data_IF_197284911734
#
_entry.id   IF_197284911734
#
_cell.length_a   1.000
_cell.length_b   1.000
_cell.length_c   1.000
_cell.angle_alpha   90.00
_cell.angle_beta   90.00
_cell.angle_gamma   90.00
#
_symmetry.space_group_name_H-M   'P 1'
#
loop_
_entity.id
_entity.type
_entity.pdbx_description
1 polymer ?
#
# COMPACT_ATOMS: atom_id res chain seq x y z
N UNK A 1 43.45 17.74 21.04
CA UNK A 1 43.08 17.70 19.94
C UNK A 1 42.91 16.49 19.97
N UNK A 2 41.74 15.75 19.91
CA UNK A 2 41.03 14.87 19.48
C UNK A 2 40.03 14.50 18.01
N UNK A 3 40.61 13.77 17.57
CA UNK A 3 41.15 13.23 16.06
C UNK A 3 39.03 13.27 15.83
N UNK A 4 38.77 13.99 15.20
CA UNK A 4 36.90 13.63 14.68
C UNK A 4 36.84 12.70 13.17
N UNK A 5 37.78 11.55 13.15
CA UNK A 5 37.71 11.21 12.17
C UNK A 5 37.44 9.66 11.72
N UNK A 6 36.65 9.15 12.06
CA UNK A 6 36.41 8.28 11.59
C UNK A 6 34.43 7.80 11.83
N UNK A 7 33.51 8.37 11.38
CA UNK A 7 32.25 8.17 10.96
C UNK A 7 32.05 7.38 10.35
N UNK A 8 31.43 6.19 9.67
CA UNK A 8 30.97 5.80 8.40
C UNK A 8 29.93 6.55 7.89
N UNK A 9 29.99 6.70 6.62
CA UNK A 9 29.05 7.08 5.69
C UNK A 9 27.91 6.69 6.21
N UNK A 10 26.68 7.80 7.06
CA UNK A 10 25.21 7.50 7.51
C UNK A 10 25.03 6.90 5.95
N UNK A 11 24.29 5.28 5.97
CA UNK A 11 23.18 4.91 5.46
C UNK A 11 22.26 6.43 5.68
N UNK A 12 21.56 6.71 3.96
CA UNK A 12 21.27 7.51 3.88
C UNK A 12 19.70 7.40 4.28
N UNK A 13 19.24 8.33 5.51
CA UNK A 13 18.18 8.19 6.08
C UNK A 13 16.79 8.45 4.78
N UNK A 14 16.98 8.30 3.78
CA UNK A 14 15.82 8.18 2.85
C UNK A 14 15.32 6.81 2.56
N UNK A 15 15.84 5.76 2.51
CA UNK A 15 15.26 4.79 2.62
C UNK A 15 14.91 4.05 3.48
N UNK A 16 13.44 3.73 3.03
CA UNK A 16 12.72 2.95 3.82
C UNK A 16 13.75 1.41 4.50
N UNK A 17 13.31 1.29 5.63
CA UNK A 17 14.42 0.30 6.82
C UNK A 17 13.84 -1.00 5.88
N UNK A 18 14.60 -1.67 6.30
CA UNK A 18 14.53 -3.05 5.92
C UNK A 18 13.37 -3.92 6.20
N UNK A 19 12.70 -4.35 5.31
CA UNK A 19 11.65 -5.52 5.74
C UNK A 19 10.39 -4.19 5.55
N UNK A 20 10.13 -3.29 5.56
CA UNK A 20 9.17 -2.19 5.04
C UNK A 20 8.41 -2.46 3.60
N UNK A 21 7.36 -2.94 3.70
CA UNK A 21 6.39 -2.95 2.40
C UNK A 21 6.51 -1.78 1.74
N UNK A 22 6.84 -1.61 0.84
CA UNK A 22 6.73 -0.34 -0.48
C UNK A 22 5.79 -0.49 -0.81
N UNK A 23 5.23 0.08 -2.12
CA UNK A 23 4.40 0.51 -2.68
C UNK A 23 4.45 1.81 -3.65
N UNK A 24 5.34 1.56 -4.59
CA UNK A 24 5.06 2.60 -5.84
C UNK A 24 4.31 3.61 -6.32
N UNK A 25 4.87 5.16 -6.10
CA UNK A 25 3.96 5.59 -6.46
C UNK A 25 3.28 6.05 -7.76
N UNK A 26 1.68 6.14 -7.84
CA UNK A 26 1.35 5.91 -8.79
C UNK A 26 0.90 7.26 -9.55
N UNK A 27 1.58 7.37 -10.83
CA UNK A 27 1.63 8.32 -12.07
C UNK A 27 0.06 8.74 -12.03
N UNK A 28 -0.06 10.40 -11.77
CA UNK A 28 -1.61 11.50 -11.61
C UNK A 28 -2.01 11.24 -12.85
N UNK A 29 -1.46 11.01 -13.86
CA UNK A 29 -1.88 11.19 -15.63
C UNK A 29 -2.98 9.44 -15.55
N UNK A 30 -2.49 8.38 -14.74
CA UNK A 30 -3.55 7.43 -14.83
C UNK A 30 -5.00 7.58 -13.82
N UNK A 31 -5.22 9.12 -13.51
CA UNK A 31 -6.59 9.41 -12.75
C UNK A 31 -6.48 8.60 -12.00
N UNK A 32 -6.38 7.67 -11.13
CA UNK A 32 -6.60 6.75 -9.81
C UNK A 32 -6.87 7.88 -8.49
N UNK A 33 -8.33 7.61 -8.34
CA UNK A 33 -9.01 8.50 -6.64
C UNK A 33 -7.61 8.25 -6.14
N UNK A 34 -6.47 10.16 -5.64
CA UNK A 34 -5.86 9.98 -4.77
C UNK A 34 -6.11 9.37 -3.22
N UNK A 35 -7.27 9.46 -2.59
CA UNK A 35 -7.96 9.52 -1.37
C UNK A 35 -8.14 7.69 -1.16
N UNK A 36 -7.86 6.93 -2.52
CA UNK A 36 -7.82 5.21 -2.71
C UNK A 36 -6.54 5.30 -2.60
N UNK A 37 -5.32 5.56 -3.74
CA UNK A 37 -4.12 5.64 -3.35
C UNK A 37 -3.47 5.94 -1.87
N UNK A 38 -3.83 6.70 -1.34
CA UNK A 38 -3.63 7.20 0.21
C UNK A 38 -3.66 5.52 0.92
N UNK A 39 -5.10 5.35 0.78
CA UNK A 39 -5.34 4.47 1.68
C UNK A 39 -4.75 2.86 1.51
N UNK A 40 -4.57 2.73 0.16
CA UNK A 40 -3.94 1.06 -0.43
C UNK A 40 -2.62 1.30 0.20
N UNK A 41 -1.96 2.92 -0.16
CA UNK A 41 -0.26 2.59 0.62
C UNK A 41 -0.19 2.73 1.94
N UNK A 42 -1.37 2.63 2.57
CA UNK A 42 -1.36 2.53 3.90
C UNK A 42 -1.51 1.29 4.38
N UNK A 43 -3.15 0.38 3.58
CA UNK A 43 -2.79 -1.15 3.94
C UNK A 43 -1.94 -1.87 3.22
N UNK A 44 -0.77 -1.46 2.21
CA UNK A 44 0.19 -2.08 1.72
C UNK A 44 1.17 -2.23 2.89
N UNK A 45 1.33 -1.24 3.88
CA UNK A 45 2.49 -0.76 4.87
C UNK A 45 1.91 -1.51 5.56
N UNK A 46 0.97 -1.26 6.42
CA UNK A 46 0.57 -1.89 7.48
C UNK A 46 0.60 -4.09 7.29
N UNK A 47 -0.08 -4.44 6.23
CA UNK A 47 0.09 -5.67 6.41
C UNK A 47 1.16 -6.76 4.96
N UNK A 48 1.86 -5.73 4.74
CA UNK A 48 3.15 -6.03 4.38
C UNK A 48 4.77 -5.86 4.78
N UNK A 49 4.69 -5.15 5.93
CA UNK A 49 5.73 -4.78 6.73
C UNK A 49 6.12 -5.68 7.92
N UNK A 50 7.03 -6.27 8.38
CA UNK A 50 7.85 -7.19 9.21
C UNK A 50 7.90 -6.24 10.85
N UNK A 51 7.49 -7.30 11.60
CA UNK A 51 7.07 -6.78 13.01
C UNK A 51 8.14 -6.01 13.55
N UNK A 52 9.56 -5.95 13.03
CA UNK A 52 10.30 -5.30 13.23
C UNK A 52 10.33 -3.68 12.89
N UNK A 53 9.52 -3.38 11.61
CA UNK A 53 8.96 -2.58 11.23
C UNK A 53 7.57 -1.27 11.73
N UNK A 54 6.77 -2.09 12.06
CA UNK A 54 5.57 -2.11 12.63
C UNK A 54 5.21 -3.16 13.35
N UNK A 55 4.30 -2.71 14.62
CA UNK A 55 3.90 -3.59 15.53
C UNK A 55 2.77 -4.55 15.16
N UNK A 56 2.49 -5.28 15.14
CA UNK A 56 1.91 -6.37 14.07
C UNK A 56 0.44 -6.23 14.98
N UNK A 57 0.14 -5.96 16.16
CA UNK A 57 -1.15 -6.11 16.78
C UNK A 57 -2.57 -4.41 15.99
N UNK A 58 -1.04 -3.50 16.40
CA UNK A 58 -1.18 -1.84 15.71
C UNK A 58 -1.65 -1.90 14.40
N UNK A 59 -0.83 -2.42 13.65
CA UNK A 59 -0.85 -2.40 12.31
C UNK A 59 -2.25 -3.17 11.22
N UNK A 60 -2.60 -4.11 12.52
CA UNK A 60 -3.87 -5.42 12.35
C UNK A 60 -5.25 -4.16 12.79
N UNK A 61 -5.04 -3.78 13.77
CA UNK A 61 -5.82 -2.81 14.10
C UNK A 61 -5.88 -1.40 13.38
N UNK A 62 -5.06 -0.79 12.45
CA UNK A 62 -5.22 0.32 11.36
C UNK A 62 -5.84 -0.51 10.24
N UNK A 63 -5.76 -1.17 9.89
CA UNK A 63 -6.06 -1.47 8.46
C UNK A 63 -7.71 -2.21 9.01
N UNK A 64 -7.64 -2.68 9.93
CA UNK A 64 -9.30 -3.20 9.76
C UNK A 64 -9.95 -2.00 10.13
N UNK A 65 -9.95 -0.58 10.37
CA UNK A 65 -10.49 0.45 10.74
C UNK A 65 -10.82 0.55 9.14
N UNK A 66 -9.40 0.89 8.57
CA UNK A 66 -9.32 1.24 6.80
C UNK A 66 -9.86 0.91 6.04
N UNK A 67 -10.31 -0.28 6.13
CA UNK A 67 -10.94 -1.22 5.52
C UNK A 67 -12.47 -1.46 5.62
N UNK A 68 -12.59 -1.12 6.98
CA UNK A 68 -14.30 -1.08 7.94
C UNK A 68 -14.67 0.64 6.80
N UNK A 69 -14.17 1.25 6.95
CA UNK A 69 -14.35 2.36 5.89
C UNK A 69 -15.01 2.05 4.25
N UNK A 70 -13.31 1.53 3.92
CA UNK A 70 -13.82 1.27 2.39
C UNK A 70 -14.91 0.32 2.13
N UNK A 71 -15.20 -0.59 2.95
CA UNK A 71 -16.33 -1.94 3.02
C UNK A 71 -17.67 -0.74 3.06
N UNK A 72 -17.71 0.41 3.49
CA UNK A 72 -19.26 0.92 3.07
C UNK A 72 -19.27 1.76 1.78
N UNK A 73 -18.35 1.72 1.13
CA UNK A 73 -18.43 1.82 -0.56
C UNK A 73 -19.79 1.08 -1.09
N UNK A 74 -20.36 1.96 -1.78
CA UNK A 74 -21.51 1.62 -2.99
C UNK A 74 -21.74 2.26 -4.01
N UNK A 75 -22.60 1.66 -4.81
CA UNK A 75 -22.96 2.75 -6.29
C UNK A 75 -21.80 2.77 -7.05
N UNK A 76 -21.73 4.60 -7.40
CA UNK A 76 -20.82 5.12 -8.27
C UNK A 76 -19.12 5.25 -8.05
N UNK A 77 -19.03 5.19 -5.99
CA UNK A 77 -17.89 5.12 -5.98
C UNK A 77 -17.39 3.75 -5.50
N UNK A 78 -18.23 2.79 -4.97
CA UNK A 78 -17.48 1.18 -5.76
C UNK A 78 -17.22 0.63 -7.00
N UNK A 79 -17.77 1.50 -7.56
CA UNK A 79 -17.47 1.38 -8.90
C UNK A 79 -16.46 1.83 -9.56
N UNK A 80 -15.83 3.04 -8.96
CA UNK A 80 -14.79 3.92 -9.46
C UNK A 80 -14.20 3.45 -8.81
N UNK A 81 -13.48 2.91 -7.49
CA UNK A 81 -12.61 1.93 -7.05
C UNK A 81 -12.21 0.58 -7.51
N UNK A 82 -13.37 0.21 -8.40
CA UNK A 82 -12.83 -0.57 -8.93
C UNK A 82 -11.90 -0.70 -10.24
N UNK A 83 -12.77 0.53 -11.17
CA UNK A 83 -11.67 0.84 -12.42
C UNK A 83 -10.57 1.26 -11.94
N UNK A 84 -10.21 2.12 -10.67
CA UNK A 84 -8.84 2.73 -10.30
C UNK A 84 -8.35 1.30 -10.05
N UNK A 85 -8.73 0.33 -9.60
CA UNK A 85 -7.88 -0.84 -8.96
C UNK A 85 -7.35 -1.34 -10.76
N UNK A 86 -8.24 -1.58 -11.40
CA UNK A 86 -8.14 -2.56 -13.24
C UNK A 86 -7.48 -1.34 -13.23
N UNK A 87 -7.23 -0.29 -13.18
CA UNK A 87 -5.92 0.79 -13.94
C UNK A 87 -4.43 0.75 -13.48
N UNK A 88 -4.90 0.41 -11.90
CA UNK A 88 -2.92 0.10 -11.12
C UNK A 88 -2.57 -1.23 -11.64
N UNK A 89 -3.54 -2.26 -11.66
CA UNK A 89 -3.12 -3.55 -12.38
C UNK A 89 -2.69 -3.21 -13.88
N UNK A 90 -3.17 -3.01 -14.70
CA UNK A 90 -2.36 -2.35 -16.38
C UNK A 90 -1.21 -1.84 -16.29
N UNK A 91 -0.84 -1.01 -15.58
CA UNK A 91 0.11 -0.41 -15.04
C UNK A 91 0.98 -1.43 -14.39
N UNK A 92 0.63 -2.40 -13.40
CA UNK A 92 1.76 -2.97 -12.70
C UNK A 92 2.15 -4.38 -13.89
N UNK A 93 1.03 -4.42 -14.72
CA UNK A 93 1.42 -5.47 -15.83
C UNK A 93 2.83 -5.02 -16.82
N UNK A 94 2.54 -3.87 -17.05
CA UNK A 94 3.64 -3.24 -17.98
C UNK A 94 4.25 -2.73 -17.18
N UNK A 95 4.57 -1.92 -16.16
CA UNK A 95 5.92 -2.14 -15.39
C UNK A 95 6.23 -3.62 -15.15
N UNK A 96 5.33 -4.72 -15.25
CA UNK A 96 6.46 -5.78 -15.25
C UNK A 96 6.13 -6.73 -13.17
N UNK A 97 5.92 -5.65 -12.83
CA UNK A 97 5.62 -6.02 -11.17
C UNK A 97 5.13 -7.04 -10.77
N UNK A 98 6.32 -7.95 -9.52
CA UNK A 98 5.81 -9.23 -9.36
C UNK A 98 5.07 -9.46 -9.21
N UNK A 99 4.37 -11.43 -9.23
CA UNK A 99 3.40 -11.69 -9.46
C UNK A 99 2.56 -11.43 -8.00
N UNK A 100 3.14 -11.68 -7.41
CA UNK A 100 2.58 -12.43 -5.74
C UNK A 100 2.13 -10.47 -5.83
N UNK A 101 2.66 -9.32 -6.27
CA UNK A 101 1.58 -8.18 -5.86
C UNK A 101 0.67 -7.82 -6.78
N UNK A 102 0.77 -8.02 -8.07
CA UNK A 102 -0.17 -8.66 -9.04
C UNK A 102 -1.82 -9.31 -8.52
N UNK A 103 -1.31 -10.33 -7.51
CA UNK A 103 -2.26 -11.18 -7.59
C UNK A 103 -3.18 -10.18 -5.94
N UNK A 104 -1.73 -9.87 -5.04
CA UNK A 104 -3.08 -9.39 -4.35
C UNK A 104 -3.67 -8.17 -4.36
N UNK A 105 -3.31 -7.13 -5.96
CA UNK A 105 -4.32 -6.07 -6.03
C UNK A 105 -5.56 -6.63 -6.83
N UNK A 106 -5.24 -7.84 -7.29
CA UNK A 106 -6.57 -8.82 -8.04
C UNK A 106 -7.66 -9.50 -6.54
N UNK A 107 -7.09 -9.63 -5.74
CA UNK A 107 -7.86 -10.27 -4.54
C UNK A 107 -8.27 -9.01 -3.61
N UNK A 108 -7.83 -7.94 -3.19
CA UNK A 108 -7.88 -6.89 -2.71
C UNK A 108 -9.29 -6.60 -2.27
N UNK A 109 -10.10 -6.43 -3.14
CA UNK A 109 -11.34 -6.31 -2.70
C UNK A 109 -12.09 -7.28 -2.05
N UNK A 110 -11.82 -8.70 -2.62
CA UNK A 110 -12.30 -9.64 -1.97
C UNK A 110 -12.03 -9.98 -0.46
N UNK A 111 -10.42 -10.11 -0.41
CA UNK A 111 -9.69 -9.84 1.00
C UNK A 111 -10.40 -8.99 2.07
N UNK A 112 -10.36 -7.78 1.65
CA UNK A 112 -10.85 -7.12 2.73
C UNK A 112 -12.61 -7.13 2.94
N UNK A 113 -13.37 -8.12 1.73
CA UNK A 113 -14.54 -7.50 1.98
C UNK A 113 -15.54 -6.44 1.60
N UNK A 114 -14.37 -5.92 0.22
CA UNK A 114 -15.37 -4.79 -0.19
C UNK A 114 -15.72 -4.97 -0.73
N UNK A 115 -17.32 -4.50 -0.95
CA UNK A 115 -18.55 -4.46 -1.82
C UNK A 115 -18.89 -6.10 -2.24
N UNK A 116 -18.65 -6.73 -0.88
CA UNK A 116 -19.59 -7.94 -0.93
C UNK A 116 -21.06 -7.47 0.23
N UNK A 117 -22.32 -7.49 -0.57
CA UNK A 117 -23.15 -6.53 0.66
C UNK A 117 -23.27 -7.81 1.78
N UNK A 118 -23.76 -6.46 3.04
CA UNK A 118 -24.29 -6.78 3.71
C UNK A 118 -25.57 -7.01 3.22
#
# INVERSE_FOLDING_TARGET
>A
MSDHSNLPPSESDDEAPDGAAVFPLIPEELGVHPLFLAALHALIFFEGSDETVVHPAAAQEAAEYLTSYLQRLSGRDLQRLREDLDTIIGLGKDEQWPRQSLQYLKTFLADHGIGVKG
#
